data_IF_341870656372
#
_entry.id   IF_341870656372
#
_cell.length_a   1.000
_cell.length_b   1.000
_cell.length_c   1.000
_cell.angle_alpha   90.00
_cell.angle_beta   90.00
_cell.angle_gamma   90.00
#
_symmetry.space_group_name_H-M   'P 1'
#
loop_
_entity.id
_entity.type
_entity.pdbx_description
1 polymer ?
#
# COMPACT_ATOMS: atom_id res chain seq x y z
N UNK A 1 9.56 -13.28 8.71
CA UNK A 1 8.45 -13.17 7.74
C UNK A 1 6.74 -13.78 8.42
N UNK A 2 6.03 -12.55 9.45
CA UNK A 2 5.22 -13.16 9.80
C UNK A 2 3.89 -13.14 8.56
N UNK A 3 3.47 -13.78 8.97
CA UNK A 3 1.92 -14.14 8.26
C UNK A 3 1.00 -12.68 8.15
N UNK A 4 1.65 -11.68 7.39
CA UNK A 4 0.75 -10.30 7.83
C UNK A 4 -0.65 -10.34 6.99
N UNK A 5 -1.65 -9.70 7.85
CA UNK A 5 -3.27 -9.80 7.08
C UNK A 5 -3.65 -8.41 5.97
N UNK A 6 -4.39 -8.97 5.04
CA UNK A 6 -5.49 -7.58 4.29
C UNK A 6 -5.52 -5.95 5.57
N UNK A 7 -5.90 -6.42 6.90
CA UNK A 7 -6.38 -5.85 7.55
C UNK A 7 -4.85 -4.45 8.37
N UNK A 8 -4.06 -4.92 7.95
CA UNK A 8 -2.73 -4.69 8.72
C UNK A 8 -1.85 -3.83 7.30
N UNK A 9 -2.32 -4.27 6.21
CA UNK A 9 -1.87 -3.38 4.92
C UNK A 9 -2.87 -2.06 5.07
N UNK A 10 -3.85 -2.31 4.91
CA UNK A 10 -4.74 -1.26 5.05
C UNK A 10 -4.82 -0.48 6.13
N UNK A 11 -4.41 -0.76 7.14
CA UNK A 11 -4.27 0.17 8.62
C UNK A 11 -2.80 0.78 8.04
N UNK A 12 -1.86 0.47 7.98
CA UNK A 12 -0.95 1.43 6.94
C UNK A 12 -1.12 2.27 5.95
N UNK A 13 -1.63 1.47 4.97
CA UNK A 13 -1.88 3.12 4.29
C UNK A 13 -2.59 3.87 4.79
N UNK A 14 -3.45 3.41 5.22
CA UNK A 14 -4.10 4.63 6.04
C UNK A 14 -3.14 5.98 7.21
N UNK A 15 -2.59 5.33 7.57
CA UNK A 15 -1.57 5.49 8.35
C UNK A 15 -0.34 6.43 8.33
N UNK A 16 -0.02 5.98 6.74
CA UNK A 16 1.30 6.75 6.41
C UNK A 16 0.35 7.96 5.25
N UNK A 17 -1.17 8.05 4.52
CA UNK A 17 -1.46 8.98 3.62
C UNK A 17 -1.49 10.12 4.53
N UNK A 18 -0.94 10.98 3.24
CA UNK A 18 -1.16 12.22 3.53
C UNK A 18 -1.85 13.36 2.76
N UNK A 19 -2.12 14.85 2.95
CA UNK A 19 -2.22 15.12 1.74
C UNK A 19 -1.85 15.73 0.54
N UNK A 20 -0.40 15.34 0.58
CA UNK A 20 0.79 14.97 -0.81
C UNK A 20 0.52 13.72 -1.13
N UNK A 21 1.06 13.38 -2.13
CA UNK A 21 1.29 12.13 -2.72
C UNK A 21 2.45 11.84 -2.44
N UNK A 22 2.51 10.45 -1.11
CA UNK A 22 3.64 9.61 -1.26
C UNK A 22 3.72 8.15 -2.06
N UNK A 23 4.69 7.84 -2.24
CA UNK A 23 5.53 6.79 -3.18
C UNK A 23 5.57 5.54 -2.03
N UNK A 24 4.93 4.27 -2.61
CA UNK A 24 5.48 2.90 -2.20
C UNK A 24 5.63 2.07 -2.52
N UNK A 25 6.22 1.22 -2.07
CA UNK A 25 6.29 -0.36 -3.25
C UNK A 25 6.45 -1.56 -2.03
N UNK A 26 5.47 -2.52 -2.71
CA UNK A 26 5.70 -3.42 -1.63
C UNK A 26 6.58 -4.34 -0.70
N UNK A 27 7.43 -4.27 -1.29
CA UNK A 27 9.04 -4.50 -0.08
C UNK A 27 9.19 -3.88 0.81
N UNK A 28 9.02 -2.24 0.70
CA UNK A 28 9.12 -1.55 1.67
C UNK A 28 8.14 -1.26 2.87
N UNK A 29 6.82 -2.05 2.74
CA UNK A 29 5.59 -1.80 3.90
C UNK A 29 5.79 -2.87 4.33
N UNK A 30 6.17 -4.60 3.18
CA UNK A 30 6.79 -5.67 3.68
C UNK A 30 8.06 -5.46 4.78
N UNK A 31 8.77 -4.74 4.60
CA UNK A 31 10.04 -4.72 5.49
C UNK A 31 9.42 -3.90 6.49
N UNK A 32 8.46 -2.52 7.12
CA UNK A 32 8.12 -1.97 8.03
C UNK A 32 7.40 -2.88 8.69
N UNK A 33 6.92 -4.12 8.10
CA UNK A 33 5.93 -5.22 8.65
C UNK A 33 6.32 -6.01 9.05
N UNK A 34 7.38 -6.31 9.18
CA UNK A 34 7.55 -8.21 9.17
C UNK A 34 7.36 -9.13 8.19
N UNK A 35 6.74 -8.70 7.06
CA UNK A 35 6.34 -9.21 6.20
C UNK A 35 6.46 -9.94 4.91
N UNK A 36 5.82 -10.91 4.26
CA UNK A 36 6.42 -11.09 2.71
C UNK A 36 6.09 -9.79 1.74
N UNK A 37 6.57 -9.60 0.71
CA UNK A 37 6.41 -8.53 -0.34
C UNK A 37 5.42 -8.95 -1.12
N UNK A 38 5.27 -10.07 -1.23
CA UNK A 38 4.50 -10.66 -2.05
C UNK A 38 3.11 -10.90 -1.68
N UNK A 39 3.16 -11.16 -0.59
CA UNK A 39 1.70 -10.58 0.56
C UNK A 39 1.15 -9.91 0.71
N UNK A 40 2.44 -8.23 0.93
CA UNK A 40 1.69 -7.11 0.57
C UNK A 40 1.48 -6.62 -0.62
N UNK A 41 2.00 -7.24 -1.87
CA UNK A 41 1.69 -6.99 -3.30
C UNK A 41 0.18 -7.79 -3.81
N UNK A 42 -0.08 -8.84 -3.33
CA UNK A 42 -1.46 -9.37 -3.02
C UNK A 42 -2.79 -8.28 -2.56
N UNK A 43 -1.99 -7.95 -1.17
CA UNK A 43 -3.20 -7.06 -0.44
C UNK A 43 -3.13 -5.38 -1.33
N UNK A 44 -1.92 -4.81 -1.51
CA UNK A 44 -2.58 -3.60 -2.66
C UNK A 44 -3.15 -3.76 -3.66
N UNK A 45 -2.91 -4.53 -4.44
CA UNK A 45 -4.03 -4.97 -5.72
C UNK A 45 -5.47 -4.81 -5.28
N UNK A 46 -6.00 -5.78 -4.49
CA UNK A 46 -7.38 -5.84 -3.51
C UNK A 46 -7.24 -4.96 -3.02
N UNK A 47 -6.54 -3.23 -2.59
CA UNK A 47 -6.56 -2.82 -1.11
C UNK A 47 -7.30 -1.46 -2.35
N UNK A 48 -6.70 -1.45 -3.78
CA UNK A 48 -6.88 -0.20 -4.72
C UNK A 48 -8.33 0.28 -4.94
N UNK A 49 -9.00 -0.88 -5.05
CA UNK A 49 -10.74 -0.52 -5.20
C UNK A 49 -11.71 -0.62 -3.88
N UNK A 50 -11.11 -0.66 -2.72
CA UNK A 50 -11.74 -0.93 -1.50
C UNK A 50 -11.70 0.03 -0.13
N UNK A 51 -10.42 1.09 -0.95
CA UNK A 51 -9.86 2.14 0.13
C UNK A 51 -11.09 3.54 0.05
N UNK A 52 -11.89 3.90 0.91
CA UNK A 52 -12.25 5.13 1.02
C UNK A 52 -11.70 6.22 1.58
N UNK A 53 -10.81 5.88 1.99
CA UNK A 53 -10.50 7.05 3.16
C UNK A 53 -9.22 7.65 2.73
N UNK A 54 -8.33 7.00 1.73
CA UNK A 54 -7.11 7.22 0.78
C UNK A 54 -7.44 6.33 -0.58
N UNK A 55 -6.41 7.50 -1.96
CA UNK A 55 -6.67 6.61 -2.59
C UNK A 55 -5.03 5.97 -3.34
N UNK A 56 -5.49 5.16 -3.74
CA UNK A 56 -4.52 3.81 -3.97
C UNK A 56 -4.09 3.49 -5.52
N UNK A 57 -3.29 4.14 -6.57
CA UNK A 57 -3.15 4.07 -7.80
C UNK A 57 -1.93 3.18 -7.69
N UNK A 58 -2.16 2.06 -8.85
CA UNK A 58 -0.55 1.69 -9.37
C UNK A 58 -0.26 2.16 -10.84
N UNK A 59 0.98 2.67 -10.26
CA UNK A 59 2.00 3.14 -11.11
C UNK A 59 3.12 1.93 -11.31
N UNK A 60 3.46 1.02 -12.66
CA UNK A 60 4.20 0.29 -12.96
C UNK A 60 5.28 1.26 -13.85
N UNK A 61 6.71 1.06 -13.02
CA UNK A 61 7.51 1.43 -13.35
C UNK A 61 8.29 0.32 -13.68
N UNK A 62 9.97 0.13 -14.02
CA UNK A 62 10.63 -0.87 -14.82
C UNK A 62 11.06 -1.10 -13.25
N UNK A 63 11.33 -2.82 -12.77
CA UNK A 63 11.52 -3.40 -11.89
C UNK A 63 10.39 -3.24 -11.08
N UNK A 64 9.89 -2.79 -10.64
CA UNK A 64 9.13 -2.89 -9.23
C UNK A 64 8.01 -1.72 -9.75
N UNK A 65 6.65 -2.56 -9.09
CA UNK A 65 5.12 -1.41 -9.01
C UNK A 65 5.51 -0.93 -7.96
N UNK A 66 4.99 0.57 -8.38
CA UNK A 66 5.64 1.73 -7.17
C UNK A 66 3.92 1.70 -6.99
N UNK A 67 3.03 2.49 -5.63
CA UNK A 67 2.14 3.01 -5.74
C UNK A 67 1.77 4.13 -5.04
N UNK A 68 1.18 5.37 -5.69
CA UNK A 68 0.80 6.64 -5.22
C UNK A 68 -0.73 6.37 -4.46
N UNK A 69 -0.20 6.65 -3.03
CA UNK A 69 -1.05 6.86 -1.98
C UNK A 69 -1.10 8.76 -1.98
N UNK A 70 -2.38 9.03 -1.49
CA UNK A 70 -2.74 10.63 -0.91
C UNK A 70 -3.78 10.01 -0.40
N UNK A 71 -5.09 10.40 0.68
CA UNK A 71 -5.39 10.88 1.29
C UNK A 71 -6.76 10.69 0.02
N UNK A 72 -8.02 10.52 0.38
CA UNK A 72 -8.79 11.08 -0.57
C UNK A 72 -9.67 12.45 -0.66
N UNK A 73 -9.57 13.46 -1.08
CA UNK A 73 -10.25 14.42 -1.37
C UNK A 73 -11.61 14.09 -0.92
N UNK A 74 -12.34 14.72 -0.11
CA UNK A 74 -13.85 13.95 0.44
C UNK A 74 -14.73 15.42 -0.37
#
# INVERSE_FOLDING_TARGET
>A
MSDISCHTVRRYLVDTATSEPTYLRAHEIASDLDGSPKAVAQYLSQLQDELADVSLEKWARSKSTTWRLEVSDS
#
